data_IF_190472702609
#
_entry.id   IF_190472702609
#
_cell.length_a   1.000
_cell.length_b   1.000
_cell.length_c   1.000
_cell.angle_alpha   90.00
_cell.angle_beta   90.00
_cell.angle_gamma   90.00
#
_symmetry.space_group_name_H-M   'P 1'
#
loop_
_entity.id
_entity.type
_entity.pdbx_description
1 polymer ?
#
# COMPACT_ATOMS: atom_id res chain seq x y z
N UNK A 1 -15.89 -4.30 16.70
CA UNK A 1 -15.82 -2.96 15.34
C UNK A 1 -13.99 -2.94 15.56
N UNK A 2 -13.60 -2.50 14.23
CA UNK A 2 -12.27 -3.12 13.67
C UNK A 2 -11.91 -0.66 13.54
N UNK A 3 -11.05 -0.56 13.96
CA UNK A 3 -10.17 0.51 12.90
C UNK A 3 -9.69 0.40 11.90
N UNK A 4 -9.93 0.87 10.62
CA UNK A 4 -9.08 0.62 9.87
C UNK A 4 -8.79 2.10 8.94
N UNK A 5 -7.31 2.11 8.60
CA UNK A 5 -6.38 3.66 8.27
C UNK A 5 -7.04 3.39 6.80
N UNK A 6 -8.13 3.80 6.07
CA UNK A 6 -8.03 4.05 4.56
C UNK A 6 -9.15 5.50 4.52
N UNK A 7 -8.45 6.13 3.43
CA UNK A 7 -8.79 7.20 2.50
C UNK A 7 -10.58 6.70 2.58
N UNK A 8 -11.09 7.38 3.48
CA UNK A 8 -12.69 6.99 3.31
C UNK A 8 -13.03 8.13 1.85
N UNK A 9 -13.58 7.40 1.45
CA UNK A 9 -14.64 8.24 0.33
C UNK A 9 -15.90 8.25 0.96
N UNK A 10 -16.66 9.78 0.84
CA UNK A 10 -17.51 10.10 1.77
C UNK A 10 -18.60 9.70 1.36
N UNK A 11 -19.32 8.47 2.06
CA UNK A 11 -20.38 7.56 1.68
C UNK A 11 -20.15 6.27 1.87
N UNK A 12 -21.14 5.21 1.75
CA UNK A 12 -21.06 3.62 2.28
C UNK A 12 -20.54 2.86 0.31
N UNK A 13 -19.14 2.45 0.48
CA UNK A 13 -18.96 1.96 -1.14
C UNK A 13 -20.27 0.76 -1.34
N UNK A 14 -20.93 0.66 -2.92
CA UNK A 14 -21.69 0.19 -3.18
C UNK A 14 -21.16 -1.33 -2.63
N UNK A 15 -22.37 -2.43 -2.14
CA UNK A 15 -22.43 -3.65 -1.56
C UNK A 15 -22.00 -3.73 0.05
N UNK A 16 -21.54 -2.85 0.25
CA UNK A 16 -21.68 -2.64 1.94
C UNK A 16 -22.92 -2.11 2.16
N UNK A 17 -23.60 -3.30 3.07
CA UNK A 17 -24.39 -3.02 4.26
C UNK A 17 -23.86 -2.12 5.74
N UNK A 18 -25.09 -1.50 5.91
CA UNK A 18 -25.22 -0.88 7.31
C UNK A 18 -24.50 -1.71 8.52
N UNK A 19 -24.57 -3.07 8.38
CA UNK A 19 -24.25 -3.18 10.00
C UNK A 19 -22.96 -4.03 9.58
N UNK A 20 -22.12 -3.93 7.95
CA UNK A 20 -20.77 -4.19 8.38
C UNK A 20 -20.20 -2.61 8.41
N UNK A 21 -20.78 -1.49 7.90
CA UNK A 21 -20.23 -0.55 7.68
C UNK A 21 -20.29 0.04 9.47
N UNK A 22 -21.32 -0.50 10.29
CA UNK A 22 -21.10 0.02 11.77
C UNK A 22 -19.86 -0.49 12.68
N UNK A 23 -19.62 -2.07 12.25
CA UNK A 23 -18.44 -2.43 12.13
C UNK A 23 -17.12 -2.32 12.48
N UNK A 24 -17.18 -1.23 11.63
CA UNK A 24 -15.71 -0.61 10.74
C UNK A 24 -15.44 1.06 11.56
N UNK A 25 -14.95 1.54 12.14
CA UNK A 25 -14.08 3.07 12.53
C UNK A 25 -12.89 3.35 11.21
N UNK A 26 -13.01 4.97 10.79
CA UNK A 26 -12.26 4.89 10.02
C UNK A 26 -10.92 5.78 11.18
N UNK A 27 -10.09 5.51 11.14
CA UNK A 27 -8.95 6.34 11.78
C UNK A 27 -8.53 7.01 10.85
N UNK A 28 -7.55 7.89 11.48
CA UNK A 28 -6.62 9.15 10.48
C UNK A 28 -5.26 8.67 10.36
N UNK A 29 -5.03 8.24 9.25
CA UNK A 29 -3.69 7.69 8.96
C UNK A 29 -2.34 8.99 8.88
N UNK A 30 -1.12 8.86 9.68
CA UNK A 30 -0.21 9.75 10.38
C UNK A 30 -0.95 10.89 11.39
N UNK A 31 -2.24 10.82 11.85
CA UNK A 31 -2.55 11.50 12.78
C UNK A 31 -2.98 10.63 14.19
N UNK A 32 -1.95 10.45 15.46
CA UNK A 32 -2.07 9.60 16.74
C UNK A 32 -2.62 10.12 17.29
N UNK A 33 -2.76 11.69 17.39
CA UNK A 33 -3.79 11.77 18.65
C UNK A 33 -5.45 11.73 18.42
N UNK A 34 -5.98 12.12 16.84
CA UNK A 34 -6.71 11.43 17.02
C UNK A 34 -7.10 10.05 16.53
N UNK A 35 -6.36 9.48 16.06
CA UNK A 35 -6.39 7.53 16.23
C UNK A 35 -6.47 7.21 17.53
N UNK A 36 -5.29 7.96 18.28
CA UNK A 36 -5.33 7.14 19.47
C UNK A 36 -6.98 7.21 20.41
N UNK A 37 -7.15 8.61 20.59
CA UNK A 37 -8.59 9.02 20.72
C UNK A 37 -9.58 8.20 20.72
N UNK A 38 -9.85 8.10 19.07
CA UNK A 38 -10.54 7.05 18.88
C UNK A 38 -10.74 5.68 19.25
N UNK A 39 -9.19 5.15 19.35
CA UNK A 39 -9.03 3.37 19.82
C UNK A 39 -9.46 3.88 21.37
N UNK A 40 -9.09 4.88 22.51
CA UNK A 40 -9.69 4.35 23.27
C UNK A 40 -11.20 5.22 23.42
N UNK A 41 -11.50 5.62 22.82
CA UNK A 41 -13.47 6.01 22.54
C UNK A 41 -13.63 4.82 22.67
N UNK A 42 -13.61 3.55 21.69
CA UNK A 42 -14.62 2.66 21.51
C UNK A 42 -13.97 1.56 22.57
N UNK A 43 -13.02 1.28 23.27
CA UNK A 43 -12.81 0.69 24.82
C UNK A 43 -13.04 -0.97 24.30
N UNK A 44 -13.74 -1.39 25.06
CA UNK A 44 -13.82 -3.22 25.35
C UNK A 44 -14.61 -3.12 23.82
N UNK A 45 -15.30 -2.41 23.16
CA UNK A 45 -16.02 -2.79 21.75
C UNK A 45 -14.61 -3.05 20.50
N UNK A 46 -13.97 -2.37 20.63
CA UNK A 46 -12.88 -2.30 19.90
C UNK A 46 -12.05 -3.98 20.01
N UNK A 47 -12.23 -4.77 18.68
CA UNK A 47 -11.18 -5.51 18.07
C UNK A 47 -10.26 -5.82 17.43
N UNK A 48 -9.62 -5.35 17.09
CA UNK A 48 -8.60 -4.18 16.53
C UNK A 48 -8.35 -3.49 15.68
N UNK A 49 -7.12 -2.92 15.31
CA UNK A 49 -6.71 -1.88 14.53
C UNK A 49 -6.10 -2.41 13.39
N UNK A 50 -6.48 -2.19 12.16
CA UNK A 50 -5.87 -2.51 10.85
C UNK A 50 -5.23 -1.19 10.43
N UNK A 51 -3.90 -1.60 10.34
CA UNK A 51 -3.00 -0.54 9.50
C UNK A 51 -2.52 -1.09 8.09
N UNK A 52 -1.82 -0.36 7.10
CA UNK A 52 -0.95 -0.61 6.25
C UNK A 52 0.37 0.13 6.42
N UNK A 53 1.80 -0.24 6.57
CA UNK A 53 2.62 0.51 6.69
C UNK A 53 3.12 1.77 5.76
N UNK A 54 2.78 1.23 4.97
CA UNK A 54 2.00 2.25 3.46
C UNK A 54 1.28 1.81 3.02
N UNK A 55 0.49 3.58 2.69
CA UNK A 55 -1.10 2.66 1.79
C UNK A 55 -0.84 2.49 0.82
N UNK A 56 -1.16 1.65 0.23
CA UNK A 56 -1.22 1.35 -1.11
C UNK A 56 -2.33 2.08 -1.89
N UNK A 57 -2.93 2.40 -1.51
CA UNK A 57 -3.44 4.02 -2.11
C UNK A 57 -2.83 5.17 -2.08
N UNK A 58 -1.85 5.22 -2.76
CA UNK A 58 -1.70 6.87 -2.77
C UNK A 58 0.39 6.50 -2.63
N UNK A 59 0.60 5.37 -2.08
CA UNK A 59 1.90 5.12 -1.57
C UNK A 59 2.57 6.11 -0.29
N UNK A 60 1.89 6.52 0.46
CA UNK A 60 2.11 6.97 1.37
C UNK A 60 2.69 6.31 2.46
N UNK A 61 3.75 6.92 3.08
CA UNK A 61 4.78 6.35 4.35
C UNK A 61 3.42 6.34 5.74
N UNK A 62 3.32 5.78 6.42
CA UNK A 62 2.85 5.83 7.75
C UNK A 62 4.59 6.44 8.45
N UNK A 63 4.36 7.20 9.34
CA UNK A 63 5.61 7.59 9.86
C UNK A 63 5.49 6.51 11.22
N UNK A 64 7.06 6.54 11.51
CA UNK A 64 7.84 5.50 12.32
C UNK A 64 6.87 6.16 13.73
N UNK A 65 6.81 7.10 14.27
CA UNK A 65 6.17 7.84 15.41
C UNK A 65 4.58 7.59 15.43
N UNK A 66 4.15 7.35 14.15
CA UNK A 66 2.41 7.01 14.35
C UNK A 66 1.98 5.60 14.42
N UNK A 67 3.30 4.56 13.87
CA UNK A 67 2.96 3.07 13.92
C UNK A 67 3.42 2.86 15.45
N UNK A 68 4.85 3.49 16.17
CA UNK A 68 4.83 3.19 17.08
C UNK A 68 4.02 4.25 18.59
N UNK A 69 3.52 4.75 18.33
CA UNK A 69 2.59 5.19 19.33
C UNK A 69 1.02 4.09 18.95
N UNK A 70 0.52 3.69 17.62
CA UNK A 70 -0.79 2.97 18.00
C UNK A 70 -0.42 1.95 18.05
N UNK A 71 1.23 0.92 18.54
CA UNK A 71 1.33 -0.03 19.23
C UNK A 71 1.51 -0.02 20.80
N UNK A 72 1.61 1.16 20.91
CA UNK A 72 1.71 1.66 22.30
C UNK A 72 -0.09 1.83 22.83
N UNK A 73 -1.02 2.26 22.35
CA UNK A 73 -2.00 2.67 22.45
C UNK A 73 -2.49 1.10 22.11
N UNK A 74 -2.71 0.73 21.35
CA UNK A 74 -3.23 -0.95 21.59
C UNK A 74 -2.66 -1.81 22.13
N UNK A 75 -2.12 -1.63 22.39
CA UNK A 75 -1.53 -2.43 24.31
C UNK A 75 -2.22 -1.62 25.22
N UNK A 76 -2.18 -0.71 25.18
CA UNK A 76 -2.79 -0.10 26.77
C UNK A 76 -4.14 -0.21 26.73
N UNK A 77 -4.71 -0.59 25.80
CA UNK A 77 -6.35 -0.89 25.75
C UNK A 77 -7.09 -2.26 25.26
N UNK A 78 -5.73 -3.48 25.24
CA UNK A 78 -6.26 -4.64 25.23
C UNK A 78 -6.46 -5.02 23.25
N UNK A 79 -6.41 -4.00 22.66
CA UNK A 79 -6.70 -4.29 21.10
C UNK A 79 -5.80 -4.45 20.34
N UNK A 80 -6.07 -5.62 19.70
CA UNK A 80 -5.16 -6.01 18.37
C UNK A 80 -4.57 -5.26 17.50
N UNK A 81 -3.45 -5.40 17.38
CA UNK A 81 -2.56 -4.08 16.22
C UNK A 81 -1.96 -5.21 15.33
N UNK A 82 -3.32 -5.10 13.82
CA UNK A 82 -2.77 -6.11 12.74
C UNK A 82 -1.95 -4.66 11.69
N UNK A 83 -1.03 -5.44 11.16
CA UNK A 83 -0.35 -4.86 9.74
C UNK A 83 -0.57 -5.40 8.81
N UNK A 84 -0.70 -4.81 7.38
CA UNK A 84 -1.46 -5.09 6.56
C UNK A 84 -0.07 -4.67 5.86
N UNK A 85 0.61 -5.93 5.55
CA UNK A 85 1.77 -6.24 4.50
C UNK A 85 1.94 -6.43 3.13
N UNK A 86 0.35 -6.38 2.66
CA UNK A 86 -0.06 -7.44 1.13
C UNK A 86 1.02 -6.65 0.14
N UNK A 87 1.06 -4.91 0.28
CA UNK A 87 1.95 -4.34 -0.37
C UNK A 87 3.48 -4.59 -0.18
N UNK A 88 3.67 -3.99 1.61
CA UNK A 88 4.98 -3.69 1.91
C UNK A 88 6.00 -4.51 2.39
N UNK A 89 5.55 -6.10 2.40
CA UNK A 89 6.33 -7.09 2.88
C UNK A 89 7.56 -7.15 1.66
N UNK A 90 7.35 -5.94 0.39
CA UNK A 90 8.43 -6.36 -0.30
C UNK A 90 9.59 -5.22 -0.18
N UNK A 91 9.23 -4.78 1.17
CA UNK A 91 10.25 -3.22 1.44
C UNK A 91 11.13 -3.74 2.32
N UNK A 92 11.24 -5.06 3.02
CA UNK A 92 12.06 -5.53 3.50
C UNK A 92 12.21 -6.50 4.00
N UNK A 93 12.72 -7.78 4.29
CA UNK A 93 13.10 -8.95 4.58
C UNK A 93 12.75 -8.78 6.23
N UNK A 94 11.23 -9.49 6.38
CA UNK A 94 10.07 -9.36 7.30
C UNK A 94 9.36 -8.00 7.40
N UNK A 95 9.36 -7.69 5.73
CA UNK A 95 8.38 -6.66 5.86
C UNK A 95 8.71 -5.13 6.37
N UNK A 96 7.94 -4.20 6.04
CA UNK A 96 7.87 -2.82 7.55
C UNK A 96 8.27 -3.03 8.48
N UNK A 97 7.18 -3.76 8.61
CA UNK A 97 7.34 -4.41 10.46
C UNK A 97 8.64 -4.43 10.68
N UNK A 98 9.46 -5.18 10.42
CA UNK A 98 10.78 -5.71 10.47
C UNK A 98 12.15 -4.10 10.38
N UNK A 99 11.69 -3.46 9.09
CA UNK A 99 12.26 -2.44 9.24
C UNK A 99 12.30 -1.23 10.30
N UNK A 100 11.11 -0.82 10.54
CA UNK A 100 10.44 -0.45 11.72
C UNK A 100 10.32 -1.21 13.14
N UNK A 101 10.99 -2.19 13.55
CA UNK A 101 10.79 -2.70 14.18
C UNK A 101 9.85 -3.24 15.59
N UNK A 102 8.48 -2.76 14.93
CA UNK A 102 7.28 -2.69 15.37
C UNK A 102 6.97 -4.51 15.16
N UNK A 103 5.96 -5.06 16.28
CA UNK A 103 5.97 -6.31 16.53
C UNK A 103 4.42 -6.34 16.57
N UNK A 104 3.84 -6.49 15.55
CA UNK A 104 2.04 -6.68 15.91
C UNK A 104 1.42 -7.28 16.06
N UNK A 105 0.34 -7.81 16.67
CA UNK A 105 -0.64 -9.14 16.71
C UNK A 105 -0.61 -9.85 15.75
N UNK A 106 -1.05 -9.24 15.00
CA UNK A 106 -0.78 -10.17 13.53
C UNK A 106 -0.70 -9.60 12.07
N UNK A 107 -0.26 -10.04 11.28
CA UNK A 107 0.36 -9.58 9.75
C UNK A 107 -0.55 -10.56 9.11
N UNK A 108 -1.17 -9.13 7.91
CA UNK A 108 -1.51 -9.77 6.13
C UNK A 108 -0.34 -10.19 5.53
N UNK A 109 -0.72 -10.96 4.47
CA UNK A 109 0.76 -11.04 3.33
C UNK A 109 -0.22 -11.52 2.05
N UNK A 110 0.50 -11.16 1.18
CA UNK A 110 -0.10 -11.35 -0.27
C UNK A 110 1.18 -10.80 -1.41
N UNK A 111 0.74 -10.93 -2.71
CA UNK A 111 1.40 -10.85 -3.70
C UNK A 111 2.41 -11.55 -4.01
N UNK A 112 3.49 -10.70 -3.53
CA UNK A 112 5.14 -11.61 -3.13
C UNK A 112 5.12 -12.50 -3.33
N UNK A 113 4.50 -12.56 -2.01
CA UNK A 113 4.89 -14.21 -1.27
C UNK A 113 4.14 -15.45 -1.91
N UNK A 114 3.25 -15.19 -3.40
CA UNK A 114 2.91 -15.80 -3.74
C UNK A 114 4.03 -16.41 -5.20
N UNK A 115 4.99 -15.84 -5.46
CA UNK A 115 5.80 -15.98 -6.82
C UNK A 115 5.18 -15.92 -7.91
N UNK A 116 3.93 -14.95 -7.65
CA UNK A 116 3.17 -14.15 -9.31
C UNK A 116 2.18 -14.66 -9.48
N UNK A 117 1.75 -15.83 -8.43
CA UNK A 117 0.46 -16.57 -8.06
C UNK A 117 -0.53 -16.04 -7.55
N UNK A 118 -1.86 -16.20 -7.14
CA UNK A 118 -2.76 -15.69 -6.34
C UNK A 118 -2.42 -16.65 -4.79
N UNK A 119 -2.39 -15.47 -3.61
CA UNK A 119 -2.04 -16.29 -2.57
C UNK A 119 -2.93 -14.66 -1.32
N UNK A 120 -2.76 -15.52 -0.36
CA UNK A 120 -2.98 -14.36 1.18
C UNK A 120 -3.05 -15.33 2.00
N UNK A 121 -2.04 -14.54 2.66
CA UNK A 121 -2.11 -15.28 4.03
C UNK A 121 -1.95 -14.11 5.34
N UNK A 122 -2.52 -14.82 6.08
CA UNK A 122 -2.08 -13.81 7.54
C UNK A 122 -1.27 -15.10 8.94
N UNK A 123 -0.91 -14.17 9.79
CA UNK A 123 -0.23 -14.96 10.87
C UNK A 123 0.59 -14.13 11.99
N UNK A 124 0.94 -14.08 12.87
CA UNK A 124 0.99 -13.15 13.98
C UNK A 124 1.39 -14.22 15.86
N UNK A 125 1.43 -13.51 16.67
CA UNK A 125 0.70 -14.25 17.77
C UNK A 125 0.32 -15.76 18.15
N UNK A 126 0.99 -16.50 18.56
CA UNK A 126 0.54 -17.64 18.87
C UNK A 126 -0.67 -17.77 19.64
N UNK A 127 -1.37 -17.22 20.54
CA UNK A 127 -2.01 -16.91 21.31
C UNK A 127 -3.44 -16.99 20.89
N UNK A 128 -3.62 -15.96 19.41
CA UNK A 128 -4.09 -15.46 18.49
C UNK A 128 -4.32 -16.41 17.67
N UNK A 129 -3.16 -16.99 17.08
CA UNK A 129 -3.50 -17.86 15.94
C UNK A 129 -4.25 -19.22 16.34
N UNK A 130 -4.17 -19.41 17.76
CA UNK A 130 -4.66 -20.60 18.53
C UNK A 130 -5.67 -20.84 18.48
N UNK A 131 -6.86 -19.21 18.13
CA UNK A 131 -8.21 -19.75 17.91
C UNK A 131 -8.19 -20.44 16.45
N UNK A 132 -7.71 -20.61 15.62
CA UNK A 132 -8.08 -21.42 14.45
C UNK A 132 -6.97 -23.09 14.82
N UNK A 133 -6.54 -23.33 15.53
CA UNK A 133 -6.39 -24.87 16.02
C UNK A 133 -7.65 -25.85 16.01
N UNK A 134 -7.59 -26.70 14.90
CA UNK A 134 -8.50 -27.40 15.30
C UNK A 134 -8.72 -28.84 16.15
N UNK A 135 -7.72 -28.59 17.01
CA UNK A 135 -7.85 -30.24 18.27
C UNK A 135 -8.43 -29.03 19.03
N UNK A 136 -8.72 -27.83 18.98
CA UNK A 136 -9.39 -26.97 20.42
C UNK A 136 -10.92 -26.85 20.70
N UNK A 137 -11.35 -27.16 21.29
CA UNK A 137 -12.88 -26.85 21.53
C UNK A 137 -13.13 -25.40 20.97
N UNK A 138 -14.46 -25.13 20.15
CA UNK A 138 -14.74 -24.05 19.34
C UNK A 138 -13.71 -23.39 18.48
N UNK A 139 -12.81 -24.36 17.89
CA UNK A 139 -12.05 -23.41 17.34
C UNK A 139 -12.56 -23.16 16.15
N UNK A 140 -12.12 -22.03 15.35
CA UNK A 140 -12.56 -20.92 14.33
C UNK A 140 -12.29 -21.52 12.68
N UNK A 141 -13.18 -22.31 12.32
CA UNK A 141 -12.80 -22.87 10.89
C UNK A 141 -11.97 -22.22 9.93
N UNK A 142 -11.00 -22.75 9.51
CA UNK A 142 -10.77 -21.76 8.40
C UNK A 142 -9.88 -22.62 6.82
N UNK A 143 -11.03 -22.95 6.06
CA UNK A 143 -10.96 -23.62 5.04
C UNK A 143 -10.88 -22.93 3.68
N UNK A 144 -10.68 -23.51 2.64
CA UNK A 144 -10.55 -22.87 1.23
C UNK A 144 -10.21 -23.71 0.49
N UNK A 145 -10.86 -23.68 -1.06
CA UNK A 145 -10.50 -24.94 -2.04
C UNK A 145 -8.80 -24.40 -2.35
N UNK A 146 -8.53 -23.56 -2.34
CA UNK A 146 -7.39 -22.65 -2.82
C UNK A 146 -6.08 -22.64 -2.32
N UNK A 147 -6.18 -23.02 -0.26
CA UNK A 147 -5.49 -22.89 0.58
C UNK A 147 -4.40 -24.15 0.45
N UNK A 148 -3.16 -23.17 0.32
CA UNK A 148 -2.17 -24.19 0.18
C UNK A 148 -1.79 -25.04 -1.00
N UNK A 149 -2.47 -24.29 -2.09
CA UNK A 149 -2.50 -24.60 -3.04
C UNK A 149 -0.72 -25.01 -3.40
N UNK A 150 -0.34 -26.35 -3.93
CA UNK A 150 0.90 -26.96 -3.85
C UNK A 150 1.51 -25.79 -5.03
N UNK A 151 1.10 -25.44 -6.01
CA UNK A 151 2.00 -24.87 -7.37
C UNK A 151 2.37 -23.12 -6.67
N UNK A 152 1.34 -22.73 -6.21
CA UNK A 152 1.66 -21.37 -5.14
C UNK A 152 2.46 -21.56 -3.95
N UNK A 153 2.23 -22.15 -3.69
CA UNK A 153 3.41 -22.48 -2.19
C UNK A 153 4.69 -23.03 -3.20
N UNK A 154 5.18 -23.52 -4.00
CA UNK A 154 6.42 -23.80 -4.63
C UNK A 154 7.29 -22.62 -5.15
N UNK A 155 6.43 -21.88 -5.82
CA UNK A 155 6.55 -20.33 -6.96
C UNK A 155 6.42 -19.31 -5.71
N UNK A 156 5.94 -19.24 -4.86
CA UNK A 156 6.29 -18.55 -3.94
C UNK A 156 7.72 -18.53 -2.95
N UNK A 157 7.74 -20.38 -2.91
CA UNK A 157 8.88 -20.66 -2.12
C UNK A 157 10.46 -20.12 -2.95
N UNK A 158 10.38 -20.05 -4.02
CA UNK A 158 11.40 -20.01 -5.03
C UNK A 158 11.20 -18.19 -4.92
N UNK A 159 10.15 -17.55 -4.94
CA UNK A 159 10.95 -16.60 -5.29
C UNK A 159 11.16 -15.60 -3.94
N UNK A 160 10.48 -15.75 -2.73
CA UNK A 160 11.19 -15.33 -1.68
C UNK A 160 12.79 -15.60 -0.94
N UNK A 161 13.13 -17.52 -1.69
CA UNK A 161 14.45 -17.51 -1.55
C UNK A 161 15.27 -16.55 -2.56
N UNK A 162 14.73 -16.21 -3.53
CA UNK A 162 15.62 -15.13 -4.02
C UNK A 162 15.06 -14.04 -3.66
N UNK A 163 14.69 -13.45 -3.10
CA UNK A 163 13.89 -11.52 -1.96
C UNK A 163 14.82 -11.95 -1.22
N UNK A 164 16.45 -12.34 -1.08
CA UNK A 164 17.35 -11.61 0.52
C UNK A 164 17.29 -10.30 0.79
N UNK A 165 18.04 -10.29 1.59
CA UNK A 165 18.53 -8.90 1.96
C UNK A 165 19.43 -8.20 1.21
N UNK A 166 20.33 -9.01 0.02
CA UNK A 166 20.96 -7.95 -0.66
C UNK A 166 20.10 -7.68 -2.12
N UNK A 167 19.16 -8.41 -3.09
CA UNK A 167 17.92 -7.91 -3.56
C UNK A 167 17.01 -7.07 -3.02
N UNK A 168 16.66 -7.16 -2.02
CA UNK A 168 15.43 -5.85 -1.50
C UNK A 168 16.21 -4.67 -1.56
N UNK A 169 17.61 -4.86 -0.96
CA UNK A 169 18.35 -3.67 -0.56
C UNK A 169 18.59 -3.06 -2.47
N UNK A 170 19.33 -3.76 -2.53
CA UNK A 170 19.26 -3.17 -4.42
C UNK A 170 17.89 -2.57 -5.20
N UNK A 171 16.95 -3.53 -5.10
CA UNK A 171 15.74 -2.95 -5.70
C UNK A 171 15.32 -1.70 -4.70
N UNK A 172 15.15 -1.65 -3.57
CA UNK A 172 14.82 -0.94 -3.36
C UNK A 172 15.62 0.40 -3.53
N UNK A 173 17.07 0.33 -3.67
CA UNK A 173 18.11 1.69 -4.21
C UNK A 173 17.77 2.29 -5.37
N UNK A 174 17.47 0.73 -6.47
CA UNK A 174 16.72 1.57 -8.05
C UNK A 174 15.83 1.75 -7.52
N UNK A 175 14.39 1.47 -6.94
CA UNK A 175 13.28 2.18 -7.22
C UNK A 175 13.46 3.61 -6.17
N UNK A 176 14.30 4.14 -5.55
CA UNK A 176 14.53 5.39 -4.99
C UNK A 176 15.35 5.89 -5.99
N UNK A 177 16.07 5.77 -6.37
CA UNK A 177 16.73 6.49 -7.85
C UNK A 177 15.70 6.69 -8.83
N UNK A 178 14.62 5.97 -9.70
CA UNK A 178 13.67 5.77 -10.47
C UNK A 178 12.76 6.93 -10.02
N UNK A 179 12.50 6.80 -8.54
CA UNK A 179 11.68 7.97 -8.11
C UNK A 179 12.08 9.27 -8.30
N UNK A 180 13.37 9.09 -7.95
CA UNK A 180 14.50 10.74 -8.13
C UNK A 180 14.41 11.09 -9.47
N UNK A 181 14.53 10.49 -10.19
CA UNK A 181 13.99 10.67 -12.00
C UNK A 181 13.05 11.25 -12.45
N UNK A 182 12.30 10.54 -11.90
CA UNK A 182 10.86 10.95 -12.49
C UNK A 182 10.41 12.02 -11.52
N UNK A 183 10.67 12.43 -10.45
CA UNK A 183 10.28 13.65 -9.73
C UNK A 183 10.89 15.00 -10.49
N UNK A 184 12.38 14.57 -11.30
CA UNK A 184 13.05 15.43 -12.07
C UNK A 184 12.48 15.77 -13.09
N UNK A 185 11.78 14.95 -13.67
CA UNK A 185 11.15 15.04 -15.15
C UNK A 185 9.91 15.70 -14.92
N UNK A 186 9.17 15.71 -14.03
CA UNK A 186 8.05 16.25 -12.99
C UNK A 186 8.28 17.82 -13.08
N UNK A 187 9.48 18.00 -12.49
CA UNK A 187 9.82 19.33 -12.49
C UNK A 187 10.32 20.09 -13.85
N UNK A 188 10.89 19.85 -14.57
CA UNK A 188 11.09 19.84 -15.67
C UNK A 188 10.30 20.43 -16.77
N UNK A 189 8.68 19.55 -16.46
CA UNK A 189 7.55 19.82 -17.41
C UNK A 189 6.61 20.82 -16.94
N UNK A 190 7.12 21.44 -15.83
CA UNK A 190 6.37 22.83 -15.06
C UNK A 190 4.57 22.23 -14.66
N UNK A 191 4.40 20.59 -14.44
CA UNK A 191 3.59 20.02 -14.20
C UNK A 191 2.98 20.17 -12.84
N UNK A 192 1.85 20.58 -12.50
CA UNK A 192 1.11 20.10 -10.93
C UNK A 192 1.36 18.69 -10.64
N UNK A 193 2.32 17.88 -10.37
CA UNK A 193 2.41 16.69 -9.92
C UNK A 193 3.71 16.08 -8.86
N UNK A 194 3.38 15.00 -8.29
CA UNK A 194 4.27 14.53 -7.61
C UNK A 194 4.77 12.56 -7.71
N UNK A 195 5.46 12.67 -7.36
CA UNK A 195 5.36 10.58 -7.52
C UNK A 195 6.35 10.11 -5.98
N UNK A 196 5.23 10.24 -5.32
CA UNK A 196 5.19 9.89 -3.86
C UNK A 196 5.52 8.06 -3.84
N UNK A 197 6.21 7.44 -2.37
CA UNK A 197 6.63 6.42 -2.72
C UNK A 197 7.76 5.94 -1.51
N UNK A 198 8.32 4.43 -1.50
CA UNK A 198 9.41 4.33 -0.92
C UNK A 198 9.91 2.91 -1.07
N UNK A 199 11.45 2.75 -1.80
CA UNK A 199 11.78 1.65 -2.06
C UNK A 199 11.54 1.64 -3.90
N UNK A 200 11.23 0.33 -3.88
CA UNK A 200 10.67 -0.27 -5.16
C UNK A 200 9.22 -0.06 -5.47
N UNK A 201 8.62 0.65 -4.72
CA UNK A 201 6.76 1.14 -4.56
C UNK A 201 6.81 2.94 -5.03
N UNK A 202 6.13 3.20 -6.08
CA UNK A 202 5.90 4.73 -6.52
C UNK A 202 4.60 4.86 -6.72
N UNK A 203 4.13 6.07 -6.17
CA UNK A 203 2.93 6.35 -7.50
C UNK A 203 2.93 8.04 -8.26
N UNK A 204 2.44 8.11 -8.89
CA UNK A 204 2.19 9.91 -9.88
C UNK A 204 0.87 10.10 -9.00
N UNK A 205 0.93 11.11 -8.60
CA UNK A 205 -0.04 12.37 -8.58
C UNK A 205 -0.24 13.30 -9.48
N UNK A 206 -1.14 13.66 -9.80
CA UNK A 206 -1.03 14.72 -10.55
C UNK A 206 -2.04 15.94 -10.25
N UNK A 207 -1.67 16.45 -9.06
CA UNK A 207 -2.22 17.84 -8.12
C UNK A 207 -1.48 18.38 -7.81
N UNK A 208 -1.58 19.75 -7.94
CA UNK A 208 -1.13 20.75 -7.30
C UNK A 208 -0.47 21.01 -5.80
N UNK A 209 -1.64 20.10 -5.35
CA UNK A 209 -1.11 19.81 -3.45
C UNK A 209 -0.35 18.85 -2.98
N UNK A 210 0.36 19.02 -2.14
CA UNK A 210 1.59 18.32 -1.25
C UNK A 210 0.25 17.24 -1.06
N UNK A 211 1.06 15.51 -1.47
CA UNK A 211 1.00 14.40 -1.22
C UNK A 211 0.96 13.93 0.17
N UNK A 212 0.27 14.29 0.88
CA UNK A 212 0.92 14.02 2.25
C UNK A 212 -0.21 13.39 3.55
N UNK A 213 -1.71 12.77 2.77
CA UNK A 213 -2.57 12.13 3.52
C UNK A 213 -3.66 11.50 2.47
N UNK A 214 -4.48 10.26 3.20
CA UNK A 214 -5.39 9.78 1.92
C UNK A 214 -5.57 10.75 1.39
N UNK A 215 -6.41 11.65 1.91
CA UNK A 215 -7.52 12.53 0.99
C UNK A 215 -6.83 13.07 -0.04
N UNK A 216 -5.87 13.89 0.17
CA UNK A 216 -4.96 14.60 -0.79
C UNK A 216 -4.38 13.92 -1.90
N UNK A 217 -4.08 12.46 -1.89
CA UNK A 217 -3.67 10.99 -2.51
C UNK A 217 -5.03 11.13 -4.09
N UNK A 218 -6.57 10.95 -3.42
CA UNK A 218 -7.32 10.89 -3.51
C UNK A 218 -7.67 11.87 -4.80
N UNK A 219 -7.50 13.27 -3.95
CA UNK A 219 -7.72 14.55 -4.90
C UNK A 219 -7.25 14.99 -6.49
N UNK A 220 -6.57 13.52 -7.01
CA UNK A 220 -5.82 14.05 -8.25
C UNK A 220 -7.01 13.63 -9.22
N UNK A 221 -6.72 15.10 -10.48
CA UNK A 221 -7.69 14.31 -11.72
C UNK A 221 -7.44 13.47 -12.24
N UNK A 222 -8.85 12.45 -11.96
CA UNK A 222 -9.05 11.38 -12.58
C UNK A 222 -9.20 11.20 -13.91
N UNK A 223 -9.32 12.81 -14.57
CA UNK A 223 -9.51 12.49 -16.51
C UNK A 223 -7.84 12.39 -16.97
N UNK A 224 -6.97 13.38 -16.45
CA UNK A 224 -5.40 13.74 -16.28
C UNK A 224 -5.16 11.97 -15.94
N UNK A 225 -5.49 11.32 -14.76
CA UNK A 225 -5.16 9.82 -14.79
C UNK A 225 -5.24 9.06 -15.25
N UNK A 226 -6.08 8.96 -16.40
CA UNK A 226 -6.19 8.23 -17.46
C UNK A 226 -5.73 8.58 -18.16
N UNK A 227 -6.01 9.78 -19.29
CA UNK A 227 -4.46 10.34 -20.23
C UNK A 227 -3.45 10.09 -19.86
N UNK A 228 -2.88 9.78 -18.66
CA UNK A 228 -1.52 9.31 -18.13
C UNK A 228 -0.99 8.11 -18.60
N UNK A 229 -2.07 7.23 -18.05
CA UNK A 229 -2.27 5.63 -18.36
C UNK A 229 -2.42 5.36 -19.99
N UNK A 230 -3.18 6.13 -20.96
CA UNK A 230 -3.50 5.75 -22.04
C UNK A 230 -1.99 6.21 -22.65
N UNK A 231 -1.41 7.36 -22.30
CA UNK A 231 -0.39 7.99 -22.95
C UNK A 231 1.10 7.06 -23.02
N UNK A 232 1.17 6.50 -21.36
CA UNK A 232 2.34 5.23 -21.75
C UNK A 232 1.71 3.84 -22.34
N UNK A 233 0.72 3.41 -22.16
CA UNK A 233 0.02 2.50 -23.25
C UNK A 233 0.92 2.68 -24.29
N UNK A 234 0.56 3.56 -24.85
CA UNK A 234 1.11 3.96 -26.70
C UNK A 234 2.12 4.32 -26.81
N UNK A 235 3.38 4.22 -25.70
CA UNK A 235 4.78 4.16 -25.86
C UNK A 235 5.10 2.71 -25.53
N UNK A 236 4.58 1.64 -25.29
CA UNK A 236 5.07 0.16 -25.03
C UNK A 236 5.22 0.22 -23.43
N UNK A 237 4.39 1.09 -22.74
CA UNK A 237 4.79 0.73 -21.20
C UNK A 237 3.14 0.60 -20.77
N UNK A 238 3.05 -0.94 -20.27
CA UNK A 238 1.84 -0.98 -19.46
C UNK A 238 2.04 -0.59 -18.24
N UNK A 239 1.15 -0.11 -17.64
CA UNK A 239 1.14 0.91 -16.30
C UNK A 239 -0.42 0.39 -15.49
N UNK A 240 -0.47 0.37 -14.18
CA UNK A 240 -1.81 0.30 -13.32
C UNK A 240 -2.30 1.82 -13.80
N UNK A 241 -3.75 1.53 -14.10
CA UNK A 241 -4.38 2.69 -13.89
C UNK A 241 -4.40 3.59 -13.12
N UNK A 242 -3.95 3.56 -11.59
CA UNK A 242 -3.87 4.24 -10.23
C UNK A 242 -2.47 4.75 -10.61
N UNK A 243 -1.66 4.63 -11.92
CA UNK A 243 -0.14 4.96 -11.84
C UNK A 243 0.35 4.39 -10.79
N UNK A 244 0.27 3.59 -9.70
CA UNK A 244 0.89 2.82 -9.23
C UNK A 244 1.89 1.81 -9.92
N UNK A 245 3.50 2.61 -9.44
CA UNK A 245 4.58 1.32 -10.43
C UNK A 245 5.13 1.02 -9.60
N UNK A 246 5.72 -0.79 -10.12
CA UNK A 246 6.63 -1.36 -9.17
C UNK A 246 7.41 -1.82 -9.96
N UNK A 247 9.00 -1.43 -9.03
CA UNK A 247 10.14 -2.30 -9.85
C UNK A 247 10.30 -3.78 -9.92
N UNK A 248 10.33 -4.30 -10.82
CA UNK A 248 10.31 -5.61 -10.44
C UNK A 248 11.83 -6.13 -10.34
N UNK A 249 12.55 -7.33 -9.98
CA UNK A 249 13.98 -7.78 -9.59
C UNK A 249 15.03 -7.89 -11.02
N UNK A 250 13.56 -8.68 -11.77
CA UNK A 250 14.41 -8.61 -13.80
C UNK A 250 14.69 -6.93 -14.37
N UNK A 251 13.80 -6.04 -13.60
CA UNK A 251 14.37 -4.89 -14.51
C UNK A 251 15.83 -4.47 -14.41
N UNK A 252 15.92 -4.20 -16.02
CA UNK A 252 17.27 -3.83 -16.28
C UNK A 252 17.60 -2.08 -16.35
N UNK A 253 18.83 -1.74 -16.75
CA UNK A 253 18.90 -0.59 -16.76
C UNK A 253 18.27 0.32 -17.61
N UNK A 254 18.11 -0.29 -19.13
CA UNK A 254 17.43 -0.18 -20.28
C UNK A 254 15.98 0.04 -20.42
N UNK A 255 15.39 -1.08 -19.43
CA UNK A 255 14.21 -0.66 -18.94
C UNK A 255 13.64 0.10 -18.40
N UNK A 256 14.59 0.83 -17.61
CA UNK A 256 13.96 2.02 -16.43
C UNK A 256 14.65 3.16 -17.49
N UNK A 257 15.54 3.01 -18.44
CA UNK A 257 15.62 4.13 -18.79
C UNK A 257 14.35 4.21 -20.32
N UNK A 258 13.83 3.51 -20.71
CA UNK A 258 13.15 3.46 -21.19
C UNK A 258 11.29 3.85 -20.83
N UNK A 259 11.57 3.33 -19.84
CA UNK A 259 9.95 3.91 -18.60
C UNK A 259 10.22 5.25 -18.61
N UNK A 260 11.51 6.17 -18.28
CA UNK A 260 11.31 7.46 -17.85
C UNK A 260 11.45 8.08 -18.98
N UNK A 261 11.77 7.80 -20.57
CA UNK A 261 11.58 8.47 -21.45
C UNK A 261 10.26 8.51 -21.63
N UNK A 262 9.70 7.56 -21.92
CA UNK A 262 7.82 7.16 -22.31
C UNK A 262 7.41 7.42 -20.80
N UNK A 263 7.46 7.67 -19.83
CA UNK A 263 7.11 8.79 -18.75
C UNK A 263 7.13 10.16 -19.16
N UNK A 264 8.33 10.70 -19.93
CA UNK A 264 8.68 11.79 -19.73
C UNK A 264 7.57 12.75 -20.55
N UNK A 265 7.44 12.14 -21.69
CA UNK A 265 6.56 12.11 -23.09
C UNK A 265 5.00 11.72 -22.89
N UNK A 266 5.19 10.84 -22.13
CA UNK A 266 3.16 10.79 -21.65
C UNK A 266 2.87 12.19 -20.69
N UNK A 267 3.90 12.53 -19.63
CA UNK A 267 3.54 13.59 -19.08
C UNK A 267 3.77 14.80 -19.53
N UNK A 268 4.80 14.99 -20.51
CA UNK A 268 4.41 16.56 -21.83
C UNK A 268 3.24 16.36 -22.41
N UNK A 269 2.29 15.06 -22.67
CA UNK A 269 0.71 15.26 -23.50
C UNK A 269 -0.19 15.53 -22.11
N UNK A 270 0.07 14.83 -20.50
CA UNK A 270 -0.42 15.58 -20.03
C UNK A 270 -0.70 16.78 -19.37
N UNK A 271 0.78 17.74 -19.38
CA UNK A 271 1.18 18.97 -19.59
C UNK A 271 0.12 19.87 -20.11
N UNK A 272 0.50 19.54 -21.61
CA UNK A 272 -0.36 20.32 -22.72
C UNK A 272 -1.61 19.84 -23.06
N UNK A 273 -2.61 18.76 -21.93
CA UNK A 273 -3.54 19.10 -21.75
C UNK A 273 -4.63 19.65 -20.52
N UNK A 274 -3.72 19.45 -19.78
CA UNK A 274 -3.85 20.70 -18.42
C UNK A 274 -4.21 21.92 -18.67
N UNK A 275 -3.20 22.73 -19.54
CA UNK A 275 -3.39 24.14 -19.87
C UNK A 275 -4.38 24.60 -20.75
N UNK A 276 -4.74 23.51 -21.74
CA UNK A 276 -6.18 23.39 -22.70
C UNK A 276 -7.07 23.40 -21.80
N UNK A 277 -7.30 22.95 -20.93
CA UNK A 277 -8.36 22.68 -19.74
C UNK A 277 -8.66 23.74 -18.90
N UNK A 278 -9.23 24.92 -19.32
CA UNK A 278 -9.78 26.25 -18.73
C UNK A 278 -10.83 25.74 -18.04
N UNK A 279 -10.36 25.91 -16.44
CA UNK A 279 -11.85 26.00 -15.59
C UNK A 279 -13.47 26.43 -16.45
N UNK A 280 -14.32 25.19 -16.91
CA UNK A 280 -15.58 25.98 -17.36
C UNK A 280 -15.60 26.68 -15.54
N UNK A 281 -16.02 28.02 -15.44
CA UNK A 281 -16.99 28.90 -14.44
C UNK A 281 -17.99 28.67 -14.42
#
# INVERSE_FOLDING_TARGET
VAVAMSAAAPGLPPGITPGVAGDVVVGHFNDLDRTSSLVRGHGDRLAAVIVEPMLGSGALMAERAFLEGLRAVTTECGVLLILDEVITFRLGVGGLQGAFGITPDLTSFGKIIGGGLPVGAFGGRAEVMAAFDPTRPGAIAHSGTYNGNATTMAAGLVALAYFDDAAVTALNATGDALRARLNAVVASLDVEAVVTGCGSLMQLHLTARPVETPEAALAANGQLVKLMHLALANRGVFSSTRQLYVVPTVATRADLDLFVDAFTDALGVVAQASRTTTPVL
#
